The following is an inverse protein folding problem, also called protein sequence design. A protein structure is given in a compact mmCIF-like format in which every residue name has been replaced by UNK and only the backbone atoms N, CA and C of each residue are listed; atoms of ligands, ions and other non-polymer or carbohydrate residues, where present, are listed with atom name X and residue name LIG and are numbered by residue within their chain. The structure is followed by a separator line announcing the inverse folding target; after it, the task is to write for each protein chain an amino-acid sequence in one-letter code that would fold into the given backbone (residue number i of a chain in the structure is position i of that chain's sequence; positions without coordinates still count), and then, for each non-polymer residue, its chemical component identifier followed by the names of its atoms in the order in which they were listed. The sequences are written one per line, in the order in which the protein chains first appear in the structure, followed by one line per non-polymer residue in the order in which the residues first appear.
data_IF_806493962467
#
_entry.id   IF_806493962467
#
_cell.length_a   1.000
_cell.length_b   1.000
_cell.length_c   1.000
_cell.angle_alpha   90.00
_cell.angle_beta   90.00
_cell.angle_gamma   90.00
#
_symmetry.space_group_name_H-M   'P 1'
#
loop_
_entity.id
_entity.type
_entity.pdbx_description
1 polymer ?
#
# COMPACT_ATOMS: atom_id res chain seq x y z
N UNK A 1 -6.10 7.06 3.75
CA UNK A 1 -6.68 7.11 2.08
C UNK A 1 -8.43 6.22 2.39
N UNK A 2 -8.57 6.53 1.80
CA UNK A 2 -10.55 6.57 1.37
C UNK A 2 -10.20 5.09 0.59
N UNK A 3 -10.50 3.92 0.80
CA UNK A 3 -10.78 2.62 0.44
C UNK A 3 -10.77 3.07 -1.68
N UNK A 4 -12.13 3.88 -1.83
CA UNK A 4 -12.54 4.02 -3.48
C UNK A 4 -11.38 4.44 -4.01
N UNK A 5 -10.51 5.66 -3.66
CA UNK A 5 -9.40 5.93 -4.09
C UNK A 5 -8.72 4.87 -5.10
N UNK A 6 -8.42 3.90 -3.91
CA UNK A 6 -7.13 2.80 -4.11
C UNK A 6 -7.68 1.80 -5.31
N UNK A 7 -9.36 1.55 -5.50
CA UNK A 7 -10.10 1.22 -6.28
C UNK A 7 -10.02 1.18 -7.65
N UNK A 8 -9.71 2.99 -8.46
CA UNK A 8 -9.27 3.56 -9.81
C UNK A 8 -7.65 2.93 -9.65
N UNK A 9 -6.80 2.14 -8.87
CA UNK A 9 -5.60 2.19 -9.32
C UNK A 9 -5.21 0.96 -10.44
N UNK A 10 -4.30 1.09 -10.92
CA UNK A 10 -3.28 -0.45 -11.51
C UNK A 10 -3.20 -0.52 -10.35
N UNK A 11 -2.82 -2.11 -10.36
CA UNK A 11 -2.25 -3.22 -10.10
C UNK A 11 -0.53 -2.73 -9.18
N UNK A 12 0.03 -2.32 -10.43
CA UNK A 12 1.31 -1.67 -10.51
C UNK A 12 1.62 -0.76 -9.29
N UNK A 13 0.54 0.30 -9.86
CA UNK A 13 0.48 1.52 -8.67
C UNK A 13 0.34 0.80 -7.19
N UNK A 14 -0.65 -0.11 -7.45
CA UNK A 14 -0.70 -0.35 -5.76
C UNK A 14 0.20 -1.40 -5.10
N UNK A 15 0.68 -1.80 -5.56
CA UNK A 15 2.78 -2.37 -5.54
C UNK A 15 3.28 -1.32 -5.53
N UNK A 16 3.65 -0.09 -5.86
CA UNK A 16 4.45 1.17 -5.57
C UNK A 16 3.86 1.66 -4.82
N UNK A 17 2.68 1.97 -4.37
CA UNK A 17 2.55 2.49 -3.10
C UNK A 17 2.90 1.58 -1.90
N UNK A 18 2.30 0.18 -2.28
CA UNK A 18 3.03 -0.36 -0.92
C UNK A 18 4.43 -0.08 -0.45
N UNK A 19 5.47 -0.29 -1.17
CA UNK A 19 7.13 -0.07 -1.52
C UNK A 19 7.01 1.27 -0.87
N UNK A 20 6.17 2.02 -1.25
CA UNK A 20 6.69 3.71 -0.44
C UNK A 20 6.35 3.55 0.27
N UNK A 21 5.34 3.04 1.09
CA UNK A 21 4.62 3.48 2.23
C UNK A 21 5.35 2.16 3.15
N UNK A 22 6.14 1.26 3.17
CA UNK A 22 7.48 0.49 3.78
C UNK A 22 8.68 1.17 3.96
N UNK A 23 9.01 2.38 2.89
CA UNK A 23 9.84 3.31 3.46
C UNK A 23 9.57 4.40 4.17
N UNK A 24 8.51 4.95 4.06
CA UNK A 24 8.29 5.76 5.12
C UNK A 24 8.00 4.91 6.54
N UNK A 25 7.53 3.70 6.55
CA UNK A 25 7.60 2.66 7.55
C UNK A 25 8.81 3.14 8.58
N UNK A 26 9.99 2.57 7.78
CA UNK A 26 11.23 2.54 7.90
C UNK A 26 11.86 3.34 8.76
N UNK A 27 11.66 5.28 7.98
CA UNK A 27 11.97 6.31 8.25
C UNK A 27 11.36 6.77 9.35
N UNK A 28 10.05 6.26 10.26
CA UNK A 28 9.44 6.50 11.39
C UNK A 28 10.20 5.46 12.35
N UNK A 29 10.76 4.31 12.14
CA UNK A 29 11.53 3.18 12.55
C UNK A 29 11.99 3.68 13.24
N UNK A 30 13.06 4.08 12.20
CA UNK A 30 14.55 5.31 12.79
C UNK A 30 14.60 6.76 13.57
N UNK A 31 13.50 7.32 13.32
CA UNK A 31 13.32 8.24 13.77
C UNK A 31 12.63 7.74 15.58
N UNK A 32 11.94 7.49 15.50
CA UNK A 32 12.01 6.51 17.03
C UNK A 32 13.30 5.92 18.06
N UNK A 33 13.87 5.25 17.19
CA UNK A 33 15.46 4.54 17.49
C UNK A 33 15.93 6.03 17.76
N UNK A 34 16.27 7.05 17.00
CA UNK A 34 16.81 8.00 17.29
C UNK A 34 16.29 9.19 18.68
N UNK A 35 15.07 8.74 19.12
CA UNK A 35 14.81 9.35 20.91
C UNK A 35 14.21 10.73 19.88
N UNK A 36 13.60 10.93 18.71
CA UNK A 36 12.90 12.17 18.26
C UNK A 36 11.10 11.75 18.30
N UNK A 37 10.57 12.33 19.84
CA UNK A 37 9.13 11.95 19.42
C UNK A 37 8.18 12.56 18.53
N UNK A 38 7.82 11.44 17.20
CA UNK A 38 6.98 11.61 16.32
C UNK A 38 5.92 10.90 16.70
N UNK A 39 4.98 11.56 15.96
CA UNK A 39 3.58 11.40 16.12
C UNK A 39 3.27 10.07 16.11
N UNK A 40 2.53 8.94 17.21
CA UNK A 40 2.40 7.60 17.37
C UNK A 40 1.45 7.39 16.70
N UNK A 41 0.32 8.40 16.11
CA UNK A 41 -0.71 8.41 15.30
C UNK A 41 -0.42 7.85 13.93
N UNK A 42 0.51 8.69 13.19
CA UNK A 42 1.63 8.46 12.17
C UNK A 42 1.75 6.99 11.49
N UNK A 43 2.34 6.19 12.46
CA UNK A 43 2.94 4.81 12.76
C UNK A 43 1.25 4.37 12.62
N UNK A 44 0.58 4.07 13.35
CA UNK A 44 -0.95 3.37 13.06
C UNK A 44 -1.56 3.77 11.92
N UNK A 45 -1.78 4.77 10.97
CA UNK A 45 -2.41 5.25 10.00
C UNK A 45 -1.23 4.85 8.72
N UNK A 46 -0.23 4.71 8.57
CA UNK A 46 0.68 4.04 7.72
C UNK A 46 0.65 2.54 7.61
N UNK A 47 0.67 2.09 8.97
CA UNK A 47 0.49 0.13 9.18
C UNK A 47 -1.18 -0.05 8.15
N UNK A 48 -2.15 1.44 8.18
CA UNK A 48 -3.46 1.14 8.18
C UNK A 48 -3.61 1.08 6.34
N UNK A 49 -2.81 1.73 6.39
CA UNK A 49 -2.55 2.30 4.35
C UNK A 49 -1.94 1.24 4.14
N UNK A 50 -0.91 0.37 4.17
CA UNK A 50 -0.54 -0.87 3.56
C UNK A 50 -1.95 -1.70 3.64
N UNK A 51 -2.36 -2.01 5.12
CA UNK A 51 -3.16 -3.15 5.30
C UNK A 51 -4.33 -3.25 3.82
N UNK A 52 -5.04 -1.89 3.85
CA UNK A 52 -5.70 -1.69 2.94
C UNK A 52 -5.60 -2.17 1.55
N UNK A 53 -4.15 -1.45 1.37
CA UNK A 53 -3.50 -1.47 -0.27
C UNK A 53 -3.49 -3.12 -0.44
N UNK A 54 -2.98 -4.41 0.75
CA UNK A 54 -3.14 -5.67 0.35
C UNK A 54 -4.47 -5.87 0.63
N UNK A 55 -5.42 -5.87 1.04
CA UNK A 55 -6.60 -6.01 0.91
C UNK A 55 -6.97 -5.83 -0.40
N UNK A 56 -7.35 -4.58 -0.68
CA UNK A 56 -7.56 -4.40 -2.61
C UNK A 56 -6.71 -5.39 -3.72
N UNK A 57 -5.75 -5.52 -2.97
CA UNK A 57 -5.08 -6.43 -4.40
C UNK A 57 -5.53 -7.82 -4.04
N UNK A 58 -5.64 -8.22 -2.82
CA UNK A 58 -5.69 -9.71 -2.49
C UNK A 58 -7.25 -9.74 -3.01
N UNK A 59 -8.61 -9.02 -2.97
CA UNK A 59 -9.90 -8.63 -3.49
C UNK A 59 -9.82 -8.78 -4.91
N UNK A 60 -8.62 -8.21 -5.66
CA UNK A 60 -8.14 -8.00 -7.19
C UNK A 60 -8.05 -9.62 -7.80
N UNK A 61 -6.95 -10.07 -6.98
CA UNK A 61 -6.54 -11.48 -7.00
C UNK A 61 -7.31 -12.72 -7.19
N UNK A 62 -8.56 -12.21 -6.32
CA UNK A 62 -9.96 -13.16 -5.94
C UNK A 62 -10.99 -13.03 -7.03
N UNK A 63 -10.65 -12.07 -8.00
CA UNK A 63 -11.63 -11.59 -8.64
C UNK A 63 -13.23 -11.13 -8.47
N UNK A 64 -12.85 -10.35 -6.90
CA UNK A 64 -13.96 -9.89 -6.76
C UNK A 64 -14.05 -8.44 -7.35
N UNK A 65 -13.05 -7.90 -7.54
CA UNK A 65 -12.55 -6.62 -8.13
C UNK A 65 -12.21 -7.00 -9.45
N UNK A 66 -12.58 -6.44 -10.73
CA UNK A 66 -12.62 -6.35 -12.25
C UNK A 66 -12.15 -5.48 -12.56
N UNK A 67 -10.52 -5.28 -12.47
CA UNK A 67 -9.57 -4.21 -13.13
C UNK A 67 -10.06 -4.49 -14.56
N UNK A 68 -9.90 -3.44 -15.48
CA UNK A 68 -10.38 -3.66 -16.77
C UNK A 68 -9.24 -3.49 -17.54
N UNK A 69 -8.31 -3.76 -16.99
CA UNK A 69 -6.55 -4.00 -17.90
C UNK A 69 -5.79 -5.10 -17.96
N UNK A 70 -6.38 -5.98 -18.37
CA UNK A 70 -5.62 -6.68 -19.21
C UNK A 70 -4.15 -6.32 -20.19
N UNK A 71 -3.59 -6.62 -19.97
CA UNK A 71 -2.29 -7.15 -21.14
C UNK A 71 -1.01 -7.23 -20.13
N UNK A 72 -0.29 -8.68 -20.36
CA UNK A 72 0.77 -8.39 -20.81
C UNK A 72 2.19 -8.22 -19.91
N UNK A 73 2.93 -9.39 -19.69
CA UNK A 73 3.83 -9.82 -20.67
C UNK A 73 4.19 -11.52 -19.68
N UNK A 74 3.58 -12.43 -21.08
CA UNK A 74 4.63 -13.72 -20.41
C UNK A 74 5.84 -13.58 -21.24
N UNK A 75 7.12 -13.37 -20.12
CA UNK A 75 8.09 -13.83 -20.40
C UNK A 75 8.50 -15.03 -20.12
N UNK A 76 8.87 -16.21 -20.70
CA UNK A 76 9.75 -17.52 -20.77
C UNK A 76 10.62 -17.76 -19.76
#
# INVERSE_FOLDING_TARGET
MKASEIRTKSRQEILDEIDASRRELLNICFQWQAGETRNPAQRKDIRRKIARLQTILKEIDLGIIKNSQSEGVENR
#
